data_IF_100444756050
#
_entry.id   IF_100444756050
#
_cell.length_a   1.000
_cell.length_b   1.000
_cell.length_c   1.000
_cell.angle_alpha   90.00
_cell.angle_beta   90.00
_cell.angle_gamma   90.00
#
_symmetry.space_group_name_H-M   'P 1'
#
loop_
_entity.id
_entity.type
_entity.pdbx_description
1 polymer ?
#
# COMPACT_ATOMS: atom_id res chain seq x y z
N UNK A 1 -11.43 3.57 17.28
CA UNK A 1 -10.55 2.79 17.95
C UNK A 1 -9.84 1.96 16.68
N UNK A 2 -8.16 1.68 17.06
CA UNK A 2 -7.69 1.35 15.94
C UNK A 2 -7.52 0.25 15.59
N UNK A 3 -7.44 0.22 14.35
CA UNK A 3 -7.30 -1.37 13.54
C UNK A 3 -6.50 -1.04 12.21
N UNK A 4 -4.80 -1.24 13.05
CA UNK A 4 -3.69 -0.93 12.26
C UNK A 4 -2.43 -2.38 12.96
N UNK A 5 -2.68 -3.86 12.45
CA UNK A 5 -2.25 -4.62 13.10
C UNK A 5 -0.71 -5.12 13.09
N UNK A 6 -0.41 -5.35 13.85
CA UNK A 6 1.11 -6.47 14.35
C UNK A 6 2.25 -5.43 14.16
N UNK A 7 2.97 -4.58 13.57
CA UNK A 7 4.40 -4.42 13.39
C UNK A 7 4.83 -2.73 14.62
N UNK A 8 3.42 -2.26 14.69
CA UNK A 8 3.73 -0.69 15.82
C UNK A 8 3.92 -0.95 17.21
N UNK A 9 3.52 -2.35 17.97
CA UNK A 9 3.43 -2.41 18.86
C UNK A 9 4.58 -2.87 20.08
N UNK A 10 5.85 -2.50 18.97
CA UNK A 10 6.69 -2.51 19.83
C UNK A 10 7.34 -0.92 20.41
N UNK A 11 6.62 -0.17 19.70
CA UNK A 11 7.30 1.45 19.63
C UNK A 11 6.36 1.96 20.33
N UNK A 12 6.65 2.81 21.63
CA UNK A 12 5.59 3.86 22.29
C UNK A 12 5.26 5.09 21.62
N UNK A 13 3.63 6.00 21.33
CA UNK A 13 3.73 6.97 20.57
C UNK A 13 4.34 7.95 20.62
N UNK A 14 5.12 7.77 21.85
CA UNK A 14 5.76 9.24 22.02
C UNK A 14 7.22 8.76 21.26
N UNK A 15 7.68 7.47 21.62
CA UNK A 15 9.11 6.97 20.84
C UNK A 15 8.87 7.40 18.98
N UNK A 16 7.90 7.31 18.71
CA UNK A 16 8.05 7.56 17.16
C UNK A 16 7.76 8.90 16.75
N UNK A 17 7.28 9.67 17.39
CA UNK A 17 6.87 11.22 17.31
C UNK A 17 8.18 11.71 17.51
N UNK A 18 9.35 10.89 18.47
CA UNK A 18 10.57 11.48 18.31
C UNK A 18 11.20 11.32 17.50
N UNK A 19 11.51 10.49 16.95
CA UNK A 19 12.07 9.69 15.78
C UNK A 19 11.58 10.60 15.08
N UNK A 20 10.36 10.68 14.91
CA UNK A 20 10.01 11.29 13.41
C UNK A 20 11.12 12.78 13.40
N UNK A 21 10.79 13.65 14.60
CA UNK A 21 11.20 14.66 14.95
C UNK A 21 12.62 14.65 14.44
N UNK A 22 13.26 13.84 15.27
CA UNK A 22 14.92 13.70 14.41
C UNK A 22 15.25 13.22 13.01
N UNK A 23 13.97 12.61 12.81
CA UNK A 23 14.43 12.07 11.28
C UNK A 23 14.06 13.41 10.72
N UNK A 24 13.68 14.74 10.81
CA UNK A 24 13.45 15.77 9.93
C UNK A 24 14.69 16.58 9.98
N UNK A 25 15.46 16.41 11.20
CA UNK A 25 16.66 17.49 11.52
C UNK A 25 18.04 16.37 10.22
N UNK A 26 17.66 15.07 9.75
CA UNK A 26 18.49 14.46 8.78
C UNK A 26 19.26 13.44 10.16
N UNK A 27 18.61 13.04 11.12
CA UNK A 27 19.17 12.13 12.02
C UNK A 27 19.38 10.74 11.37
N UNK A 28 20.72 10.06 11.38
CA UNK A 28 20.73 9.11 10.49
C UNK A 28 20.26 7.80 11.14
N UNK A 29 20.38 7.99 12.84
CA UNK A 29 20.34 6.70 13.54
C UNK A 29 18.52 6.66 13.74
N UNK A 30 17.65 8.24 13.64
CA UNK A 30 16.28 8.08 13.52
C UNK A 30 15.68 7.77 12.40
N UNK A 31 16.17 7.81 11.16
CA UNK A 31 16.34 7.30 9.97
C UNK A 31 16.12 5.50 9.95
N UNK A 32 17.55 4.97 9.95
CA UNK A 32 17.91 3.36 10.29
C UNK A 32 16.20 3.00 11.10
N UNK A 33 15.93 3.66 11.91
CA UNK A 33 15.27 2.91 13.24
C UNK A 33 13.82 2.62 12.20
N UNK A 34 13.45 4.41 11.89
CA UNK A 34 11.84 4.14 10.83
C UNK A 34 12.32 3.14 9.36
N UNK A 35 13.06 3.26 9.07
CA UNK A 35 13.77 2.75 8.08
C UNK A 35 13.41 0.86 8.38
N UNK A 36 13.75 0.08 9.50
CA UNK A 36 13.55 -0.87 10.11
C UNK A 36 12.08 -1.24 10.14
N UNK A 37 11.41 -0.04 10.70
CA UNK A 37 10.13 -0.21 11.53
C UNK A 37 9.15 -0.38 10.19
N UNK A 38 9.22 -0.09 8.86
CA UNK A 38 8.82 0.18 7.96
C UNK A 38 8.86 -0.37 6.47
N UNK A 39 10.04 -0.89 6.35
CA UNK A 39 10.54 -1.67 5.04
C UNK A 39 10.01 -2.84 4.91
N UNK A 40 9.42 -3.83 5.59
CA UNK A 40 8.51 -5.19 5.29
C UNK A 40 7.02 -4.17 4.89
N UNK A 41 6.61 -3.56 5.27
CA UNK A 41 5.35 -3.21 5.05
C UNK A 41 5.04 -2.09 3.70
N UNK A 42 6.08 -1.35 3.54
CA UNK A 42 6.45 -0.73 2.42
C UNK A 42 6.69 -0.95 1.02
N UNK A 43 7.54 -2.52 1.32
CA UNK A 43 8.07 -2.98 0.34
C UNK A 43 6.65 -4.19 -0.28
N UNK A 44 6.32 -4.61 0.55
CA UNK A 44 5.27 -5.56 0.62
C UNK A 44 3.92 -4.93 0.13
N UNK A 45 3.68 -3.55 0.07
CA UNK A 45 2.44 -2.83 -0.54
C UNK A 45 3.10 -2.79 -1.78
N UNK A 46 4.10 -2.20 -2.31
CA UNK A 46 4.96 -2.07 -3.80
C UNK A 46 4.69 -3.50 -4.43
N UNK A 47 4.88 -4.78 -4.05
CA UNK A 47 4.78 -5.88 -4.46
C UNK A 47 3.72 -5.99 -4.87
N UNK A 48 2.02 -5.87 -4.26
CA UNK A 48 0.92 -5.74 -4.72
C UNK A 48 0.77 -5.01 -6.06
N UNK A 49 1.45 -3.98 -6.21
CA UNK A 49 1.19 -3.07 -7.42
C UNK A 49 2.03 -4.18 -8.60
N UNK A 50 3.35 -3.97 -8.19
CA UNK A 50 4.66 -4.52 -9.19
C UNK A 50 3.84 -5.50 -9.74
N UNK A 51 3.63 -6.83 -8.69
CA UNK A 51 3.67 -7.98 -8.84
C UNK A 51 5.25 -8.58 -9.07
N UNK A 52 6.01 -8.51 -8.82
CA UNK A 52 7.80 -8.69 -8.81
C UNK A 52 8.12 -8.26 -7.96
N UNK A 53 8.74 -9.37 -7.02
CA UNK A 53 9.96 -8.97 -5.87
C UNK A 53 10.59 -8.48 -6.02
N UNK A 54 11.79 -8.42 -6.83
CA UNK A 54 13.24 -8.14 -7.18
C UNK A 54 12.67 -6.40 -7.70
N UNK A 55 12.12 -6.28 -8.63
CA UNK A 55 11.48 -4.93 -8.97
C UNK A 55 10.89 -4.20 -7.88
N UNK A 56 10.22 -4.94 -6.82
CA UNK A 56 9.80 -4.15 -5.23
C UNK A 56 10.49 -3.60 -3.99
N UNK A 57 11.42 -4.23 -4.61
CA UNK A 57 12.33 -4.43 -3.32
C UNK A 57 13.67 -3.10 -4.47
N UNK A 58 13.79 -3.15 -5.16
CA UNK A 58 14.63 -1.76 -5.92
C UNK A 58 13.24 -0.81 -5.47
N UNK A 59 12.17 -0.46 -6.11
CA UNK A 59 11.86 0.33 -5.81
C UNK A 59 11.46 0.93 -4.05
N UNK A 60 11.25 -0.06 -3.49
CA UNK A 60 11.18 0.32 -1.74
C UNK A 60 12.87 1.12 -1.26
N UNK A 61 13.54 0.70 -2.14
CA UNK A 61 14.83 1.46 -1.88
C UNK A 61 14.98 2.71 -1.94
N UNK A 62 14.38 2.95 -3.68
CA UNK A 62 14.03 4.52 -4.17
C UNK A 62 12.95 5.40 -3.24
N UNK A 63 11.91 4.57 -2.42
CA UNK A 63 11.42 5.33 -1.89
C UNK A 63 11.81 5.92 -0.64
N UNK A 64 12.48 4.80 0.08
CA UNK A 64 13.04 5.47 1.55
C UNK A 64 14.38 6.40 1.05
N UNK A 65 15.31 6.37 -0.28
CA UNK A 65 15.46 7.21 -0.30
C UNK A 65 15.12 8.90 -0.84
N UNK A 66 13.98 8.75 -1.27
CA UNK A 66 13.07 9.88 -1.33
C UNK A 66 12.46 10.40 0.08
N UNK A 67 11.93 9.59 0.88
CA UNK A 67 11.56 10.13 1.98
C UNK A 67 12.71 10.46 3.03
N UNK A 68 14.40 10.33 2.77
CA UNK A 68 14.86 11.18 3.54
C UNK A 68 15.17 12.12 3.36
N UNK A 69 15.25 12.14 1.29
CA UNK A 69 15.59 13.71 1.03
C UNK A 69 14.67 14.37 1.58
N UNK A 70 13.25 14.01 1.70
CA UNK A 70 12.01 14.94 1.65
C UNK A 70 11.62 15.14 3.21
N UNK A 71 12.40 14.58 4.16
CA UNK A 71 12.15 14.34 5.26
C UNK A 71 11.32 15.71 6.14
N UNK A 72 11.77 16.72 5.64
CA UNK A 72 11.10 18.63 6.40
C UNK A 72 9.88 18.41 5.87
N UNK A 73 9.44 17.86 4.67
CA UNK A 73 8.20 17.99 4.07
C UNK A 73 7.17 17.66 4.67
N UNK A 74 7.55 16.76 5.66
CA UNK A 74 6.30 15.30 6.07
C UNK A 74 5.36 16.79 7.52
N UNK A 75 4.28 16.47 7.65
CA UNK A 75 3.91 17.34 8.37
C UNK A 75 2.55 16.52 9.24
N UNK A 76 2.95 16.22 9.99
CA UNK A 76 1.83 15.48 10.97
C UNK A 76 0.20 15.66 11.00
N UNK A 77 0.23 17.39 10.86
CA UNK A 77 -1.41 18.01 10.71
C UNK A 77 -1.77 17.09 9.73
N UNK A 78 -1.44 16.75 8.91
CA UNK A 78 -1.83 16.64 7.24
C UNK A 78 -1.85 14.90 7.11
N UNK A 79 -1.98 14.33 8.10
CA UNK A 79 -1.37 12.33 8.26
C UNK A 79 -0.53 11.96 8.79
N UNK A 80 -1.08 10.88 9.63
CA UNK A 80 0.85 9.78 10.18
C UNK A 80 1.48 9.75 9.42
N UNK A 81 2.49 9.80 9.90
CA UNK A 81 3.74 9.14 8.51
C UNK A 81 4.15 8.23 8.36
N UNK A 82 3.49 6.89 8.19
CA UNK A 82 3.16 5.68 7.40
C UNK A 82 2.07 6.07 6.34
N UNK A 83 1.38 6.96 6.34
CA UNK A 83 0.41 7.53 5.56
C UNK A 83 1.24 7.91 4.15
N UNK A 84 2.00 9.00 5.21
CA UNK A 84 2.72 10.21 4.05
C UNK A 84 3.51 8.85 2.91
N UNK A 85 4.66 8.20 3.89
CA UNK A 85 5.39 7.20 3.41
C UNK A 85 4.81 5.94 2.75
N UNK A 86 3.48 5.66 2.81
CA UNK A 86 2.63 5.20 1.55
C UNK A 86 2.40 5.32 0.49
N UNK A 87 2.41 6.58 0.98
CA UNK A 87 1.37 7.76 -0.36
C UNK A 87 2.86 8.00 -1.40
N UNK A 88 4.23 7.45 -1.04
CA UNK A 88 5.25 8.08 -1.91
C UNK A 88 5.54 6.91 -2.49
N UNK A 89 5.48 5.45 -1.95
CA UNK A 89 5.82 4.08 -2.36
C UNK A 89 4.31 3.60 -3.14
N UNK A 90 3.47 4.10 -3.25
CA UNK A 90 2.02 3.55 -4.14
C UNK A 90 2.46 4.27 -5.71
N UNK A 91 2.89 5.84 -5.44
CA UNK A 91 3.54 6.69 -6.46
C UNK A 91 4.37 6.15 -7.43
N UNK A 92 5.15 5.62 -6.81
CA UNK A 92 6.24 5.33 -7.28
C UNK A 92 6.56 3.91 -7.79
N UNK A 93 5.80 2.84 -7.24
CA UNK A 93 5.06 1.87 -7.72
C UNK A 93 4.31 1.83 -9.09
N UNK A 94 3.18 3.13 -8.94
CA UNK A 94 2.27 3.07 -10.45
C UNK A 94 3.31 3.68 -11.45
N UNK A 95 4.14 4.64 -11.02
CA UNK A 95 4.81 5.24 -12.01
C UNK A 95 5.73 4.14 -12.81
N UNK A 96 6.36 3.24 -12.04
CA UNK A 96 6.87 2.22 -12.46
C UNK A 96 6.22 1.68 -13.90
N UNK A 97 5.15 0.76 -13.02
CA UNK A 97 4.08 0.46 -13.96
C UNK A 97 3.78 0.32 -15.31
N UNK A 98 3.51 1.92 -15.52
CA UNK A 98 3.11 2.75 -16.34
C UNK A 98 4.31 3.21 -17.46
N UNK A 99 5.40 3.54 -16.46
CA UNK A 99 6.77 3.19 -17.78
C UNK A 99 6.89 2.00 -18.87
N UNK A 100 7.14 2.85 -19.99
CA UNK A 100 7.27 2.00 -21.05
C UNK A 100 7.98 0.78 -20.98
N UNK A 101 9.20 0.51 -19.93
CA UNK A 101 9.93 -0.41 -19.67
C UNK A 101 9.57 -1.67 -19.04
N UNK A 102 8.38 -1.30 -18.38
CA UNK A 102 7.93 -2.36 -17.63
C UNK A 102 6.85 -2.98 -18.43
N UNK A 103 5.84 -2.19 -19.48
CA UNK A 103 5.62 -2.41 -20.29
C UNK A 103 5.98 -3.77 -21.43
N UNK A 104 7.29 -3.52 -22.24
CA UNK A 104 8.10 -4.07 -22.51
C UNK A 104 8.71 -5.46 -22.05
N UNK A 105 8.63 -5.63 -21.02
CA UNK A 105 9.62 -6.63 -20.32
C UNK A 105 8.28 -7.60 -19.88
N UNK A 106 7.08 -7.34 -19.29
CA UNK A 106 5.96 -8.21 -19.37
C UNK A 106 5.61 -8.90 -20.77
N UNK A 107 5.40 -7.83 -21.94
CA UNK A 107 5.83 -8.64 -23.13
C UNK A 107 6.42 -9.89 -23.41
N UNK A 108 7.64 -10.51 -22.84
CA UNK A 108 8.82 -10.81 -23.25
C UNK A 108 8.28 -12.45 -22.43
N UNK A 109 7.35 -12.36 -20.95
CA UNK A 109 7.16 -13.41 -20.14
C UNK A 109 5.63 -13.62 -20.66
N UNK A 110 6.13 -14.98 -22.02
CA UNK A 110 4.51 -15.86 -22.27
C UNK A 110 3.76 -16.48 -21.43
N UNK A 111 2.88 -17.09 -21.81
CA UNK A 111 1.51 -17.14 -20.83
C UNK A 111 1.45 -18.23 -20.26
N UNK A 112 2.69 -19.12 -20.59
CA UNK A 112 2.86 -19.90 -19.38
C UNK A 112 3.75 -20.20 -18.23
N UNK A 113 3.44 -18.69 -17.96
CA UNK A 113 4.11 -18.40 -16.36
C UNK A 113 2.55 -18.18 -15.55
N UNK A 114 1.12 -18.15 -16.34
CA UNK A 114 0.36 -17.85 -15.51
C UNK A 114 -0.38 -19.29 -14.63
N UNK A 115 0.60 -20.46 -15.07
CA UNK A 115 -0.45 -22.05 -14.74
C UNK A 115 0.34 -22.21 -13.19
N UNK A 116 1.67 -21.84 -13.17
CA UNK A 116 2.58 -22.03 -11.96
C UNK A 116 2.30 -21.43 -10.85
N UNK A 117 1.54 -20.18 -11.08
CA UNK A 117 1.23 -19.36 -9.76
C UNK A 117 0.19 -20.24 -9.02
N UNK A 118 -1.05 -20.60 -9.58
CA UNK A 118 -2.19 -21.07 -8.54
C UNK A 118 -1.85 -22.35 -8.32
N UNK A 119 -0.98 -22.98 -8.61
CA UNK A 119 -0.50 -24.19 -8.06
C UNK A 119 0.52 -24.07 -6.36
N UNK A 120 1.01 -22.91 -6.42
CA UNK A 120 1.56 -22.88 -5.64
C UNK A 120 0.94 -21.97 -4.10
N UNK A 121 -0.23 -21.07 -4.07
CA UNK A 121 -0.84 -21.11 -2.99
C UNK A 121 -2.05 -21.69 -1.93
N UNK A 122 -1.86 -22.81 -2.46
CA UNK A 122 -1.86 -23.89 -1.79
C UNK A 122 -0.60 -24.94 -1.10
N UNK A 123 0.46 -24.32 -1.07
CA UNK A 123 1.74 -25.17 -0.42
C UNK A 123 2.45 -23.97 0.33
N UNK A 124 1.88 -23.81 0.53
CA UNK A 124 3.16 -23.26 2.50
C UNK A 124 2.71 -21.89 3.53
N UNK A 125 3.10 -22.68 4.47
CA UNK A 125 3.40 -22.24 5.79
C UNK A 125 1.92 -21.42 6.63
N UNK A 126 1.71 -21.87 7.67
CA UNK A 126 1.42 -21.90 9.29
C UNK A 126 2.50 -20.67 9.12
N UNK A 127 1.72 -19.42 9.50
CA UNK A 127 2.20 -18.46 10.48
C UNK A 127 1.56 -18.43 11.53
N UNK A 128 1.26 -18.66 13.03
CA UNK A 128 0.70 -17.97 13.88
C UNK A 128 0.79 -16.93 14.48
N UNK A 129 -0.24 -15.83 13.98
CA UNK A 129 -0.80 -14.53 14.16
C UNK A 129 -2.00 -14.22 14.19
N UNK A 130 -2.86 -14.05 15.22
CA UNK A 130 -4.27 -13.80 14.80
C UNK A 130 -4.98 -13.80 14.01
N UNK A 131 -6.16 -14.53 13.41
CA UNK A 131 -7.08 -14.74 12.63
C UNK A 131 -6.98 -13.63 12.30
N UNK A 132 -6.51 -12.74 11.30
CA UNK A 132 -7.85 -11.77 10.51
C UNK A 132 -8.59 -13.20 9.34
N UNK A 133 -9.84 -13.23 10.26
CA UNK A 133 -10.48 -14.12 9.39
C UNK A 133 -10.69 -13.81 7.72
N UNK A 134 -10.24 -14.21 7.14
CA UNK A 134 -9.83 -13.96 5.92
C UNK A 134 -11.42 -14.49 5.04
N UNK A 135 -11.64 -15.37 5.48
CA UNK A 135 -13.10 -15.54 4.77
C UNK A 135 -14.38 -14.30 5.82
N UNK A 136 -14.44 -13.81 6.44
CA UNK A 136 -15.15 -13.15 6.74
C UNK A 136 -14.62 -11.51 6.46
N UNK A 137 -13.05 -11.30 6.55
CA UNK A 137 -12.78 -9.93 4.92
C UNK A 137 -13.50 -10.30 3.67
N UNK A 138 -13.33 -11.43 3.18
CA UNK A 138 -13.75 -11.51 1.60
C UNK A 138 -15.25 -11.18 1.62
N UNK A 139 -16.20 -12.45 2.63
CA UNK A 139 -17.46 -11.98 2.24
C UNK A 139 -17.68 -10.88 2.68
N UNK A 140 -17.27 -9.61 3.59
CA UNK A 140 -17.41 -8.55 3.62
C UNK A 140 -16.90 -7.61 2.41
N UNK A 141 -15.78 -7.69 2.20
CA UNK A 141 -15.33 -7.38 0.54
C UNK A 141 -16.56 -7.35 -0.66
N UNK A 142 -16.99 -8.95 -0.43
CA UNK A 142 -17.90 -9.20 -1.24
C UNK A 142 -19.59 -8.62 -0.88
N UNK A 143 -19.80 -8.12 0.08
CA UNK A 143 -21.14 -7.55 0.23
C UNK A 143 -21.07 -6.04 -0.04
N UNK A 144 -19.73 -5.32 -0.49
CA UNK A 144 -19.63 -4.24 -0.83
C UNK A 144 -20.34 -4.19 -2.46
N UNK A 145 -21.18 -3.67 -2.44
CA UNK A 145 -21.77 -2.90 -3.85
C UNK A 145 -21.00 -3.02 -4.68
N UNK A 146 -20.55 -3.53 -5.83
CA UNK A 146 -20.17 -3.59 -6.75
C UNK A 146 -19.41 -2.58 -7.28
N UNK A 147 -19.99 -1.37 -7.39
CA UNK A 147 -19.80 0.31 -7.97
C UNK A 147 -18.25 0.48 -6.69
N UNK A 148 -17.95 0.46 -5.54
CA UNK A 148 -17.73 0.20 -4.51
C UNK A 148 -16.10 -0.51 -4.38
N UNK A 149 -16.61 -2.00 -5.31
CA UNK A 149 -15.28 -2.57 -5.14
C UNK A 149 -14.80 -2.38 -6.40
N UNK A 150 -14.86 -1.62 -7.45
CA UNK A 150 -14.54 -1.59 -8.71
C UNK A 150 -13.57 -0.21 -8.30
N UNK A 151 -14.20 0.59 -7.55
CA UNK A 151 -13.60 2.08 -7.25
C UNK A 151 -12.46 1.07 -6.09
N UNK A 152 -12.42 0.72 -5.13
CA UNK A 152 -11.10 0.35 -4.38
C UNK A 152 -10.08 -0.51 -4.87
N UNK A 153 -10.67 -1.47 -6.43
CA UNK A 153 -9.95 -2.14 -7.09
C UNK A 153 -8.64 -1.42 -8.18
N UNK A 154 -9.80 -0.18 -8.31
CA UNK A 154 -8.97 0.86 -9.72
C UNK A 154 -7.71 1.04 -8.57
N UNK A 155 -8.33 2.05 -7.29
CA UNK A 155 -7.46 2.71 -7.13
C UNK A 155 -6.27 2.30 -5.84
N UNK A 156 -6.86 1.31 -5.34
CA UNK A 156 -5.57 0.53 -4.12
C UNK A 156 -5.22 -0.94 -5.02
N UNK A 157 -5.80 -1.60 -5.62
CA UNK A 157 -5.03 -2.66 -6.26
C UNK A 157 -4.38 -2.39 -7.80
N UNK A 158 -4.84 -1.65 -8.32
CA UNK A 158 -4.74 -1.56 -9.80
C UNK A 158 -4.05 -0.09 -9.83
N UNK A 159 -3.89 0.46 -8.82
CA UNK A 159 -3.08 2.27 -8.89
C UNK A 159 -3.41 3.39 -9.97
N UNK A 160 -4.66 3.40 -10.05
CA UNK A 160 -5.39 4.01 -10.95
C UNK A 160 -5.06 5.38 -9.43
N UNK A 161 -4.74 7.02 -10.04
CA UNK A 161 -4.88 7.72 -9.82
C UNK A 161 -6.53 7.93 -9.71
N UNK A 162 -7.19 9.02 -9.32
CA UNK A 162 -8.97 9.44 -8.68
C UNK A 162 -8.86 10.22 -10.05
N UNK A 163 -7.86 10.56 -10.82
CA UNK A 163 -8.17 11.18 -12.48
C UNK A 163 -8.53 9.92 -13.03
N UNK A 164 -7.73 9.20 -12.91
CA UNK A 164 -7.59 7.96 -14.27
C UNK A 164 -8.87 7.06 -14.01
N UNK A 165 -9.24 6.59 -12.41
CA UNK A 165 -10.21 5.97 -12.34
C UNK A 165 -12.07 7.00 -12.98
N UNK A 166 -11.47 8.10 -12.53
CA UNK A 166 -12.60 8.67 -13.53
C UNK A 166 -12.45 8.85 -14.83
N UNK A 167 -11.79 8.74 -15.63
CA UNK A 167 -11.80 8.21 -17.24
C UNK A 167 -12.04 7.16 -17.44
N UNK A 168 -11.46 5.96 -16.67
CA UNK A 168 -11.44 4.66 -17.24
C UNK A 168 -13.00 4.22 -16.57
N UNK A 169 -13.58 5.04 -15.77
CA UNK A 169 -14.95 4.21 -15.54
C UNK A 169 -16.10 5.13 -16.04
N UNK A 170 -15.45 6.18 -16.65
CA UNK A 170 -16.32 7.38 -17.03
C UNK A 170 -17.61 7.86 -16.44
N UNK A 171 -16.90 8.35 -15.09
CA UNK A 171 -18.10 8.65 -13.83
C UNK A 171 -16.99 10.48 -13.59
N UNK A 172 -17.52 10.98 -12.91
CA UNK A 172 -17.08 12.67 -12.63
C UNK A 172 -16.45 12.16 -11.64
N UNK A 173 -14.95 12.98 -11.85
CA UNK A 173 -13.59 13.30 -10.40
C UNK A 173 -14.65 13.34 -9.25
N UNK A 174 -15.52 14.14 -8.91
CA UNK A 174 -16.41 14.26 -7.65
C UNK A 174 -16.86 12.69 -7.39
N UNK A 175 -17.69 11.87 -8.17
CA UNK A 175 -18.17 10.55 -7.69
C UNK A 175 -17.21 9.86 -7.66
N UNK A 176 -15.85 9.77 -8.10
CA UNK A 176 -14.99 8.78 -7.30
C UNK A 176 -14.34 9.15 -6.06
N UNK A 177 -14.06 10.34 -5.84
CA UNK A 177 -13.91 11.00 -4.67
C UNK A 177 -14.84 10.22 -3.63
N UNK A 178 -15.90 10.86 -3.48
CA UNK A 178 -16.83 10.50 -2.81
C UNK A 178 -17.45 9.06 -2.83
N UNK A 179 -17.61 8.46 -3.57
CA UNK A 179 -17.62 6.47 -3.72
C UNK A 179 -16.68 6.52 -2.66
N UNK A 180 -14.98 6.69 -2.82
CA UNK A 180 -13.88 6.05 -2.39
C UNK A 180 -13.88 6.15 -0.89
N UNK A 181 -14.21 7.55 -0.63
CA UNK A 181 -14.88 7.59 0.69
C UNK A 181 -15.83 6.93 1.50
N UNK A 182 -17.09 6.79 0.65
CA UNK A 182 -17.77 6.19 1.29
C UNK A 182 -17.73 4.73 1.52
N UNK A 183 -17.06 4.05 0.78
CA UNK A 183 -16.50 2.50 0.51
C UNK A 183 -15.50 2.41 1.83
N UNK A 184 -14.81 3.43 1.52
CA UNK A 184 -13.35 3.26 2.70
C UNK A 184 -14.27 3.40 4.07
N UNK A 185 -15.33 4.01 4.86
CA UNK A 185 -15.82 4.31 5.34
C UNK A 185 -16.67 3.12 6.15
N UNK A 186 -17.03 2.55 4.95
CA UNK A 186 -18.20 1.19 5.67
C UNK A 186 -17.29 -0.13 5.79
N UNK A 187 -16.38 0.09 4.48
CA UNK A 187 -14.64 -1.00 5.36
C UNK A 187 -14.40 -1.17 6.21
N UNK A 188 -14.46 0.43 7.46
CA UNK A 188 -13.92 0.18 8.90
C UNK A 188 -14.83 0.65 9.52
N UNK A 189 -16.04 0.49 9.19
CA UNK A 189 -17.58 0.37 10.21
C UNK A 189 -17.44 -1.75 10.59
N UNK A 190 -17.33 -1.84 9.41
CA UNK A 190 -17.30 -2.93 9.61
C UNK A 190 -15.99 -4.23 10.16
N UNK A 191 -15.17 -3.59 9.77
CA UNK A 191 -13.88 -4.54 10.23
C UNK A 191 -13.77 -4.09 11.75
N UNK A 192 -14.33 -2.73 12.35
CA UNK A 192 -14.25 -2.45 13.80
C UNK A 192 -15.87 -3.64 14.92
N UNK A 193 -15.68 -4.70 14.97
CA UNK A 193 -16.46 -5.74 15.74
C UNK A 193 -15.07 -6.77 16.14
#
# INVERSE_FOLDING_TARGET
>A
MAILPIFIHQYNSMELDELVLRFQKKDVIAFEKLYGMYWENICGAINTIVKDKFLAEEICQDVFTKVWSNSESYNPSKGRFFTWVLNIARNAAIDKVRSKSFKDQKKNLSADYFVGILNKADNQHETDESPIDIPALKKLVLNLKEKCLEIIEMLYFKGYTQKETSQQLDIPLGTVKTRNRSCISKLRENITV
#
